data_IF_426374866961
#
_entry.id   IF_426374866961
#
_cell.length_a   1.000
_cell.length_b   1.000
_cell.length_c   1.000
_cell.angle_alpha   90.00
_cell.angle_beta   90.00
_cell.angle_gamma   90.00
#
_symmetry.space_group_name_H-M   'P 1'
#
loop_
_entity.id
_entity.type
_entity.pdbx_description
1 polymer ?
#
# COMPACT_ATOMS: atom_id res chain seq x y z
N UNK A 1 3.91 17.49 -23.07
CA UNK A 1 3.06 16.30 -22.52
C UNK A 1 2.03 16.72 -21.87
N UNK A 2 0.49 15.84 -21.58
CA UNK A 2 -0.44 16.55 -20.98
C UNK A 2 -0.64 15.69 -19.69
N UNK A 3 0.45 15.96 -18.77
CA UNK A 3 0.43 15.65 -17.30
C UNK A 3 -0.65 15.41 -16.62
N UNK A 4 -2.25 16.62 -16.94
CA UNK A 4 -3.50 16.47 -16.15
C UNK A 4 -4.80 16.23 -17.04
N UNK A 5 -4.18 15.40 -18.48
CA UNK A 5 -5.71 14.84 -19.15
C UNK A 5 -6.00 13.76 -18.68
N UNK A 6 -7.25 13.96 -18.80
CA UNK A 6 -8.16 12.63 -18.14
C UNK A 6 -7.59 11.23 -18.72
N UNK A 7 -7.40 10.00 -17.93
CA UNK A 7 -7.15 9.10 -18.18
C UNK A 7 -8.27 8.22 -19.31
N UNK A 8 -7.89 7.66 -20.29
CA UNK A 8 -8.55 6.80 -21.35
C UNK A 8 -8.51 5.79 -21.20
N UNK A 9 -7.29 5.41 -20.20
CA UNK A 9 -7.28 3.42 -20.36
C UNK A 9 -6.53 3.28 -18.63
N UNK A 10 -6.83 2.31 -18.17
CA UNK A 10 -5.85 2.16 -17.20
C UNK A 10 -4.25 2.27 -17.34
N UNK A 11 -3.60 1.52 -18.04
CA UNK A 11 -2.57 2.05 -18.78
C UNK A 11 -1.64 3.76 -18.59
N UNK A 12 -3.00 4.43 -19.03
CA UNK A 12 -2.83 6.05 -18.93
C UNK A 12 -2.81 6.40 -16.85
N UNK A 13 -3.25 5.71 -16.34
CA UNK A 13 -3.86 6.13 -15.06
C UNK A 13 -2.60 5.20 -14.51
N UNK A 14 -2.43 4.34 -14.64
CA UNK A 14 -0.55 4.25 -14.27
C UNK A 14 0.59 5.10 -14.77
N UNK A 15 0.37 5.92 -15.42
CA UNK A 15 1.29 6.58 -16.43
C UNK A 15 2.63 6.95 -15.44
N UNK A 16 2.23 7.80 -14.55
CA UNK A 16 2.63 8.50 -13.42
C UNK A 16 3.35 7.25 -12.33
N UNK A 17 3.01 6.64 -12.42
CA UNK A 17 3.68 5.66 -11.42
C UNK A 17 4.95 5.10 -12.33
N UNK A 18 4.14 4.90 -13.33
CA UNK A 18 5.84 4.01 -14.15
C UNK A 18 6.76 5.48 -14.64
N UNK A 19 6.57 6.36 -14.92
CA UNK A 19 7.29 7.75 -14.68
C UNK A 19 8.59 8.12 -13.63
N UNK A 20 7.41 7.61 -12.55
CA UNK A 20 8.58 7.71 -11.21
C UNK A 20 9.24 6.43 -11.30
N UNK A 21 9.00 5.42 -11.54
CA UNK A 21 9.43 4.18 -11.32
C UNK A 21 10.66 4.46 -12.24
N UNK A 22 10.83 5.11 -13.30
CA UNK A 22 11.80 4.79 -14.34
C UNK A 22 12.57 6.38 -13.92
N UNK A 23 12.53 7.15 -13.33
CA UNK A 23 12.90 8.97 -13.14
C UNK A 23 14.16 7.68 -11.67
N UNK A 24 13.34 7.35 -10.98
CA UNK A 24 14.26 6.53 -9.51
C UNK A 24 14.85 5.34 -9.96
N UNK A 25 15.30 5.05 -11.42
CA UNK A 25 16.08 3.75 -11.78
C UNK A 25 15.34 2.42 -11.11
N UNK A 26 14.11 2.35 -10.77
CA UNK A 26 13.16 0.78 -10.33
C UNK A 26 13.28 0.04 -11.46
N UNK A 27 12.87 0.39 -12.74
CA UNK A 27 12.73 -0.58 -13.84
C UNK A 27 13.85 0.25 -14.65
N UNK A 28 13.77 -1.24 -15.91
CA UNK A 28 14.67 -1.21 -17.09
C UNK A 28 14.14 0.22 -17.45
N UNK A 29 15.51 1.04 -17.92
CA UNK A 29 14.97 2.37 -18.70
C UNK A 29 14.42 1.92 -20.44
N UNK A 30 13.24 2.69 -20.14
CA UNK A 30 12.62 2.50 -21.55
C UNK A 30 12.31 4.04 -22.24
N UNK A 31 13.60 4.13 -23.58
CA UNK A 31 13.95 5.50 -23.82
C UNK A 31 14.34 5.04 -25.43
N UNK A 32 13.59 5.29 -26.19
CA UNK A 32 12.16 5.74 -26.60
C UNK A 32 10.69 4.92 -26.16
N UNK A 33 9.83 5.14 -25.28
CA UNK A 33 9.24 4.15 -25.11
C UNK A 33 9.01 3.16 -26.04
N UNK A 34 8.80 1.72 -24.89
CA UNK A 34 8.98 0.48 -26.03
C UNK A 34 10.19 -0.03 -26.18
N UNK A 35 11.47 0.67 -26.46
CA UNK A 35 13.11 -0.21 -26.72
C UNK A 35 13.24 -0.02 -25.03
N UNK A 36 13.95 -0.73 -24.10
CA UNK A 36 14.50 -0.94 -23.30
C UNK A 36 15.89 -1.06 -22.94
N UNK A 37 16.40 -0.16 -22.37
CA UNK A 37 17.71 -0.07 -22.80
C UNK A 37 18.34 -0.88 -21.21
N UNK A 38 18.59 -2.29 -21.24
CA UNK A 38 18.61 -2.60 -19.87
C UNK A 38 20.51 -2.25 -19.38
N UNK A 39 21.41 -1.97 -20.65
CA UNK A 39 22.28 -1.58 -20.11
C UNK A 39 22.76 -0.09 -19.41
N UNK A 40 21.89 0.94 -20.12
CA UNK A 40 21.70 2.13 -19.43
C UNK A 40 21.47 2.04 -18.36
N UNK A 41 20.24 1.14 -18.22
CA UNK A 41 19.56 1.24 -16.51
C UNK A 41 20.57 0.65 -16.02
N UNK A 42 21.14 -0.42 -16.02
CA UNK A 42 22.46 -1.06 -15.10
C UNK A 42 23.26 -0.31 -14.72
N UNK A 43 23.60 0.84 -15.79
CA UNK A 43 24.48 1.56 -15.23
C UNK A 43 24.17 3.15 -14.78
N UNK A 44 22.61 3.43 -14.99
CA UNK A 44 22.26 4.39 -14.07
C UNK A 44 22.44 3.70 -12.16
N UNK A 45 21.77 2.33 -12.35
CA UNK A 45 21.62 2.40 -10.92
C UNK A 45 22.69 1.94 -10.14
N UNK A 46 23.81 0.99 -10.72
CA UNK A 46 25.36 1.22 -10.15
C UNK A 46 25.65 2.79 -9.96
N UNK A 47 25.51 3.46 -10.25
CA UNK A 47 25.62 4.87 -10.36
C UNK A 47 25.34 5.39 -8.85
N UNK A 48 23.75 4.84 -8.73
CA UNK A 48 22.89 5.20 -7.71
C UNK A 48 23.28 4.54 -6.28
N UNK A 49 23.81 3.15 -6.91
CA UNK A 49 24.53 2.49 -5.67
C UNK A 49 25.40 2.74 -5.32
N UNK A 50 26.36 3.18 -6.00
CA UNK A 50 27.91 4.10 -5.67
C UNK A 50 27.41 5.32 -4.63
N UNK A 51 26.61 6.31 -5.08
CA UNK A 51 26.52 7.07 -4.14
C UNK A 51 25.42 6.77 -2.99
N UNK A 52 24.74 6.14 -3.05
CA UNK A 52 24.04 5.52 -1.62
C UNK A 52 25.21 4.87 -1.15
N UNK A 53 25.63 3.85 -1.41
CA UNK A 53 27.22 3.14 -0.79
C UNK A 53 28.16 4.12 -0.17
N UNK A 54 28.40 5.36 -0.58
CA UNK A 54 29.54 6.10 0.02
C UNK A 54 28.77 6.91 0.80
N UNK A 55 27.35 7.38 0.82
CA UNK A 55 27.16 8.02 2.12
C UNK A 55 26.96 6.92 3.30
N UNK A 56 26.43 6.31 3.17
CA UNK A 56 25.63 4.77 4.30
C UNK A 56 27.58 4.77 4.95
N UNK A 57 27.92 4.49 4.39
CA UNK A 57 29.62 4.14 4.70
C UNK A 57 30.06 5.47 5.51
N UNK A 58 29.68 6.69 5.21
CA UNK A 58 29.98 8.29 5.58
C UNK A 58 29.19 8.11 7.45
N UNK A 59 27.91 7.29 7.07
CA UNK A 59 26.43 7.48 8.39
C UNK A 59 27.19 6.37 9.26
N UNK A 60 27.88 5.41 9.02
CA UNK A 60 28.76 4.63 9.71
C UNK A 60 29.55 4.76 10.66
N UNK A 61 30.46 5.30 9.87
CA UNK A 61 32.04 6.33 10.53
C UNK A 61 31.30 7.20 11.12
N UNK A 62 30.21 8.23 11.40
CA UNK A 62 29.89 9.21 12.19
C UNK A 62 28.93 8.02 13.55
N UNK A 63 28.94 7.21 13.08
CA UNK A 63 28.00 6.70 14.60
C UNK A 63 29.07 5.91 15.38
N UNK A 64 29.87 5.12 14.38
CA UNK A 64 31.25 4.96 15.10
C UNK A 64 31.71 5.77 15.94
N UNK A 65 32.38 7.33 15.52
CA UNK A 65 33.07 7.86 16.15
C UNK A 65 32.18 8.30 17.86
N UNK A 66 30.70 8.38 17.58
CA UNK A 66 29.40 8.68 18.77
C UNK A 66 30.12 7.68 20.07
N UNK A 67 30.92 6.82 20.27
CA UNK A 67 31.09 5.66 20.62
C UNK A 67 29.66 5.32 21.62
N UNK A 68 28.52 4.82 20.42
CA UNK A 68 27.39 3.87 20.70
C UNK A 68 27.84 2.54 21.28
N UNK A 69 26.86 1.58 22.33
CA UNK A 69 27.78 0.79 22.77
C UNK A 69 28.14 -0.28 21.60
N UNK A 70 28.97 -1.78 22.12
CA UNK A 70 29.45 -2.69 21.23
C UNK A 70 27.89 -2.94 20.41
N UNK A 71 26.95 -3.29 21.11
CA UNK A 71 25.88 -4.38 20.79
C UNK A 71 25.17 -2.92 19.42
N UNK A 72 25.09 -1.63 19.76
CA UNK A 72 25.21 -1.00 18.62
C UNK A 72 25.71 -1.28 17.28
N UNK A 73 27.04 -1.11 17.50
CA UNK A 73 27.71 -1.44 16.41
C UNK A 73 27.69 -2.46 15.51
N UNK A 74 26.95 -3.01 16.03
CA UNK A 74 26.45 -4.63 14.78
C UNK A 74 25.43 -4.70 14.48
N UNK A 75 24.25 -3.85 14.78
CA UNK A 75 22.69 -3.51 14.65
C UNK A 75 23.30 -2.35 13.35
N UNK A 76 23.85 -1.15 14.00
CA UNK A 76 24.32 -0.15 12.63
C UNK A 76 25.42 -0.65 11.36
N UNK A 77 25.86 -1.62 11.69
CA UNK A 77 26.57 -2.35 10.64
C UNK A 77 26.26 -3.66 9.93
N UNK A 78 25.14 -4.67 10.17
CA UNK A 78 24.10 -5.30 9.84
C UNK A 78 23.37 -4.67 9.32
N UNK A 79 22.02 -4.13 9.93
CA UNK A 79 20.77 -3.50 9.31
C UNK A 79 21.37 -2.96 8.22
N UNK A 80 22.25 -1.65 8.02
CA UNK A 80 22.68 -0.99 6.60
C UNK A 80 23.02 -1.87 5.61
N UNK A 81 23.70 -2.91 5.78
CA UNK A 81 24.01 -4.00 5.02
C UNK A 81 22.72 -4.51 4.07
N UNK A 82 22.31 -5.04 5.22
CA UNK A 82 21.01 -5.54 4.74
C UNK A 82 19.99 -4.53 3.80
N UNK A 83 19.58 -3.22 4.03
CA UNK A 83 19.11 -2.43 3.63
C UNK A 83 19.72 -2.27 2.01
N UNK A 84 21.46 -2.31 2.02
CA UNK A 84 21.94 -2.46 1.12
C UNK A 84 22.14 -3.50 -0.59
N UNK A 85 21.33 -4.64 0.63
CA UNK A 85 21.63 -5.90 0.05
C UNK A 85 19.97 -5.90 -0.98
N UNK A 86 18.75 -5.26 -0.13
CA UNK A 86 17.69 -5.25 -0.61
C UNK A 86 17.25 -4.71 -2.39
N UNK A 87 17.80 -3.59 -2.50
CA UNK A 87 18.02 -3.20 -3.89
C UNK A 87 18.46 -4.04 -5.17
N UNK A 88 19.65 -5.04 -4.80
CA UNK A 88 20.23 -5.38 -5.49
C UNK A 88 19.43 -6.93 -5.58
N UNK A 89 18.98 -7.27 -4.99
CA UNK A 89 17.77 -8.32 -4.85
C UNK A 89 16.71 -7.88 -5.47
N UNK A 90 15.99 -7.36 -5.40
CA UNK A 90 15.23 -6.49 -6.30
C UNK A 90 15.55 -6.01 -8.01
N UNK A 91 16.31 -5.41 -7.97
CA UNK A 91 16.63 -5.88 -9.42
C UNK A 91 17.16 -7.38 -10.37
N UNK A 92 17.87 -7.96 -9.57
CA UNK A 92 17.72 -9.84 -9.79
C UNK A 92 16.24 -10.24 -9.74
N UNK A 93 14.86 -9.93 -9.36
CA UNK A 93 13.93 -10.52 -9.17
C UNK A 93 13.24 -9.74 -10.13
N UNK A 94 13.29 -8.58 -10.13
CA UNK A 94 12.08 -7.35 -11.77
C UNK A 94 13.23 -8.11 -12.83
N UNK A 95 14.19 -8.32 -13.04
CA UNK A 95 14.98 -8.97 -14.30
C UNK A 95 14.19 -10.11 -14.42
N UNK A 96 14.35 -11.15 -13.36
CA UNK A 96 13.88 -12.49 -14.00
C UNK A 96 12.42 -12.79 -13.93
N UNK A 97 11.62 -11.73 -13.44
CA UNK A 97 10.16 -11.36 -13.86
C UNK A 97 9.95 -10.58 -14.88
N UNK A 98 10.57 -10.32 -15.13
CA UNK A 98 10.24 -8.86 -16.77
C UNK A 98 9.56 -9.71 -17.74
N UNK A 99 10.15 -10.74 -18.18
CA UNK A 99 9.33 -11.25 -19.05
C UNK A 99 7.80 -12.01 -18.61
N UNK A 100 7.43 -12.26 -18.20
CA UNK A 100 6.34 -12.79 -17.15
C UNK A 100 5.64 -11.41 -16.86
N UNK A 101 5.84 -10.30 -16.29
CA UNK A 101 5.21 -9.05 -15.95
C UNK A 101 4.83 -8.53 -17.44
N UNK A 102 5.46 -8.75 -18.37
CA UNK A 102 5.63 -8.11 -19.91
C UNK A 102 3.93 -9.23 -20.31
N UNK A 103 4.19 -10.71 -20.11
CA UNK A 103 2.82 -11.01 -20.57
C UNK A 103 1.84 -10.78 -20.04
N UNK A 104 1.53 -10.45 -18.62
CA UNK A 104 0.67 -10.32 -17.47
C UNK A 104 0.70 -8.78 -18.34
N UNK A 105 1.33 -7.72 -18.59
CA UNK A 105 0.42 -6.57 -18.84
C UNK A 105 -0.33 -6.45 -20.48
N UNK A 106 0.28 -7.13 -21.41
CA UNK A 106 -0.32 -7.37 -22.49
C UNK A 106 -1.78 -8.09 -22.41
N UNK A 107 -1.69 -9.06 -20.98
CA UNK A 107 -3.33 -9.43 -21.27
C UNK A 107 -4.06 -8.79 -20.18
N UNK A 108 -3.88 -7.89 -19.26
CA UNK A 108 -4.52 -6.69 -18.82
C UNK A 108 -4.63 -5.60 -19.70
N UNK A 109 -3.95 -5.39 -20.55
CA UNK A 109 -4.32 -4.45 -21.93
C UNK A 109 -5.88 -5.06 -22.43
N UNK A 110 -5.53 -6.47 -22.66
CA UNK A 110 -6.42 -7.25 -23.82
C UNK A 110 -8.39 -6.92 -22.53
N UNK A 111 -7.61 -7.17 -21.20
CA UNK A 111 -8.87 -7.31 -20.32
C UNK A 111 -9.39 -5.62 -19.75
N UNK A 112 -8.85 -4.32 -20.35
CA UNK A 112 -9.34 -3.93 -19.90
C UNK A 112 -10.02 -2.89 -21.30
N UNK A 113 -9.26 -3.42 -22.55
CA UNK A 113 -10.45 -3.56 -23.88
C UNK A 113 -11.63 -3.41 -23.73
N UNK A 114 -11.81 -5.45 -23.61
CA UNK A 114 -12.77 -6.07 -23.29
C UNK A 114 -13.86 -5.46 -22.41
N UNK A 115 -13.48 -4.82 -20.76
CA UNK A 115 -14.22 -4.47 -20.21
C UNK A 115 -14.88 -2.81 -20.82
N UNK A 116 -14.35 -2.05 -21.67
CA UNK A 116 -14.51 -0.75 -22.50
C UNK A 116 -15.64 -1.17 -23.63
N UNK A 117 -15.25 -2.47 -24.14
CA UNK A 117 -16.18 -3.09 -25.14
C UNK A 117 -17.64 -3.14 -24.60
N UNK A 118 -17.66 -3.75 -23.16
CA UNK A 118 -18.57 -3.99 -22.32
C UNK A 118 -18.92 -2.78 -21.63
N UNK A 119 -18.67 -1.63 -22.07
CA UNK A 119 -19.43 -0.43 -21.37
C UNK A 119 -19.47 -0.71 -19.88
N UNK A 120 -18.85 -1.31 -19.06
CA UNK A 120 -18.11 -0.69 -18.04
C UNK A 120 -17.54 0.60 -17.68
N UNK A 121 -18.56 0.95 -16.71
CA UNK A 121 -17.77 2.41 -16.99
C UNK A 121 -16.58 2.09 -15.90
N UNK A 122 -15.34 1.96 -15.68
CA UNK A 122 -14.47 2.26 -14.85
C UNK A 122 -14.22 3.44 -14.62
N UNK A 123 -14.12 4.31 -13.19
CA UNK A 123 -13.81 5.36 -13.14
C UNK A 123 -12.65 5.21 -12.86
N UNK A 124 -11.40 5.54 -13.92
CA UNK A 124 -10.08 6.46 -13.72
C UNK A 124 -9.76 7.31 -13.40
N UNK A 125 -10.78 8.24 -13.68
CA UNK A 125 -10.05 9.79 -12.74
C UNK A 125 -9.64 9.11 -11.21
N UNK A 126 -10.51 8.47 -10.54
CA UNK A 126 -10.67 8.23 -9.05
C UNK A 126 -9.51 7.24 -8.56
N UNK A 127 -9.12 6.61 -9.28
CA UNK A 127 -7.41 5.78 -9.62
C UNK A 127 -6.68 6.55 -9.61
N UNK A 128 -6.30 7.62 -10.41
CA UNK A 128 -5.19 8.74 -10.90
C UNK A 128 -5.30 9.45 -10.11
N UNK A 129 -6.30 10.21 -9.65
CA UNK A 129 -6.59 11.27 -8.24
C UNK A 129 -5.78 10.61 -7.07
N UNK A 130 -6.39 9.59 -6.47
CA UNK A 130 -5.96 8.79 -5.51
C UNK A 130 -4.22 8.17 -5.50
N UNK A 131 -4.15 7.83 -6.49
CA UNK A 131 -2.71 7.66 -6.85
C UNK A 131 -1.68 8.65 -6.57
N UNK A 132 -1.91 9.84 -7.43
CA UNK A 132 -1.02 11.11 -7.33
C UNK A 132 -1.42 11.49 -5.80
N UNK A 133 -2.57 11.87 -5.25
CA UNK A 133 -2.80 12.35 -3.87
C UNK A 133 -2.07 11.62 -3.16
N UNK A 134 -1.96 9.78 -2.92
CA UNK A 134 -1.00 9.03 -2.05
C UNK A 134 0.53 9.41 -2.30
N UNK A 135 1.16 9.77 -3.55
CA UNK A 135 2.56 10.07 -4.40
C UNK A 135 2.94 11.23 -3.81
N UNK A 136 1.95 12.45 -3.95
CA UNK A 136 2.54 13.66 -3.72
C UNK A 136 1.91 13.76 -1.84
N UNK A 137 1.33 13.08 -0.84
CA UNK A 137 0.92 13.15 0.05
C UNK A 137 2.59 12.66 0.57
N UNK A 138 3.52 11.49 0.41
CA UNK A 138 3.98 10.94 0.25
C UNK A 138 5.45 11.91 0.48
N UNK A 139 5.43 12.30 -0.73
CA UNK A 139 6.88 13.38 -0.89
C UNK A 139 6.78 14.21 -0.10
N UNK A 140 5.82 14.72 0.18
CA UNK A 140 5.72 15.96 1.23
C UNK A 140 6.26 15.34 2.65
N UNK A 141 5.84 14.21 3.05
CA UNK A 141 6.26 13.55 4.51
C UNK A 141 7.85 13.39 4.32
N UNK A 142 7.92 13.09 3.19
CA UNK A 142 10.08 12.60 3.41
C UNK A 142 10.43 14.34 3.11
N UNK A 143 10.05 15.05 2.70
CA UNK A 143 10.82 16.85 3.11
C UNK A 143 10.73 17.07 4.15
N UNK A 144 9.27 16.79 4.41
CA UNK A 144 9.32 16.89 6.26
C UNK A 144 10.35 16.50 7.46
N UNK A 145 10.29 14.83 7.16
CA UNK A 145 11.76 14.42 7.99
C UNK A 145 12.84 14.69 7.30
N UNK A 146 12.77 14.97 6.42
CA UNK A 146 14.43 15.64 5.76
C UNK A 146 14.77 16.48 6.41
N UNK A 147 13.92 17.35 6.28
CA UNK A 147 14.06 18.94 7.13
C UNK A 147 14.56 18.83 8.46
N UNK A 148 13.61 17.82 9.11
CA UNK A 148 13.64 18.06 10.80
C UNK A 148 14.74 17.02 11.01
N UNK A 149 15.35 16.17 10.11
CA UNK A 149 17.11 15.38 10.41
C UNK A 149 18.01 16.58 10.05
N UNK A 150 17.92 17.43 8.94
CA UNK A 150 18.94 18.45 8.78
C UNK A 150 19.18 19.11 9.65
N UNK A 151 17.83 20.21 10.52
CA UNK A 151 17.91 20.83 11.65
C UNK A 151 18.74 20.01 12.76
N UNK A 152 18.53 18.53 12.95
CA UNK A 152 18.94 18.05 14.15
C UNK A 152 20.42 17.26 13.63
N UNK A 153 20.88 17.54 12.73
CA UNK A 153 22.47 16.96 12.06
C UNK A 153 23.15 18.24 12.11
N UNK A 154 22.70 18.97 11.37
CA UNK A 154 23.72 20.62 11.16
C UNK A 154 24.45 20.79 12.23
N UNK A 155 24.18 21.08 13.44
CA UNK A 155 24.90 21.13 14.96
C UNK A 155 26.04 20.17 14.94
N UNK A 156 26.26 18.93 14.83
CA UNK A 156 26.99 18.27 14.63
C UNK A 156 28.37 17.70 13.81
N UNK A 157 27.79 17.99 12.76
CA UNK A 157 28.37 17.17 11.34
C UNK A 157 28.43 18.62 10.42
N UNK A 158 28.15 19.49 10.72
CA UNK A 158 28.48 20.91 9.75
C UNK A 158 27.58 20.68 8.54
N UNK A 159 27.55 21.72 7.85
CA UNK A 159 26.53 21.53 6.57
C UNK A 159 26.56 20.76 5.36
N UNK A 160 27.54 20.95 4.93
CA UNK A 160 27.52 19.81 3.70
C UNK A 160 27.89 18.37 3.54
N UNK A 161 28.11 18.06 4.89
CA UNK A 161 28.07 16.29 5.58
C UNK A 161 26.78 16.17 5.57
N UNK A 162 25.86 16.73 6.31
CA UNK A 162 25.06 16.85 6.43
C UNK A 162 23.87 16.97 4.89
N UNK A 163 23.73 17.75 4.07
CA UNK A 163 23.04 17.94 3.17
C UNK A 163 23.49 16.24 2.18
N UNK A 164 24.79 15.83 2.52
CA UNK A 164 25.00 14.69 1.62
C UNK A 164 24.73 13.41 2.31
N UNK A 165 24.55 13.45 3.53
CA UNK A 165 23.77 12.84 4.61
C UNK A 165 22.30 12.58 3.90
N UNK A 166 21.79 13.49 3.71
CA UNK A 166 20.63 14.02 3.53
C UNK A 166 19.92 13.26 2.20
N UNK A 167 21.19 13.40 1.52
CA UNK A 167 20.65 13.23 -0.05
C UNK A 167 20.55 12.11 -0.15
N UNK A 168 21.63 11.00 0.58
CA UNK A 168 21.87 9.88 0.39
C UNK A 168 20.76 8.85 1.25
N UNK A 169 20.13 9.89 2.28
CA UNK A 169 19.16 8.86 2.63
C UNK A 169 17.88 9.12 2.04
N UNK A 170 17.09 10.09 1.45
CA UNK A 170 16.25 10.11 0.47
C UNK A 170 16.08 9.45 -0.67
N UNK A 171 17.38 9.46 -1.27
CA UNK A 171 16.79 8.31 -2.45
C UNK A 171 16.60 7.00 -2.59
N UNK A 172 17.16 6.37 -1.28
CA UNK A 172 17.06 5.09 -1.18
C UNK A 172 15.53 4.48 -0.83
N UNK A 173 15.14 5.23 0.19
CA UNK A 173 14.16 5.60 1.07
C UNK A 173 12.88 6.08 -0.16
N UNK A 174 12.96 7.23 -1.03
CA UNK A 174 11.95 6.75 -2.22
C UNK A 174 11.83 5.69 -2.81
N UNK A 175 13.21 5.14 -3.51
CA UNK A 175 13.16 4.19 -4.26
C UNK A 175 12.24 2.82 -3.45
N UNK A 176 12.64 3.28 -2.51
CA UNK A 176 12.13 1.46 -1.52
C UNK A 176 10.01 1.96 -1.61
N UNK A 177 9.95 2.52 -1.17
CA UNK A 177 7.84 2.74 -0.85
C UNK A 177 7.24 2.66 -2.03
N UNK A 178 7.83 2.97 -3.04
CA UNK A 178 6.59 3.46 -4.07
C UNK A 178 6.60 1.70 -4.93
N UNK A 179 7.57 1.33 -5.09
CA UNK A 179 7.75 0.25 -5.87
C UNK A 179 6.20 -0.78 -5.00
N UNK A 180 6.05 -1.08 -4.12
CA UNK A 180 5.39 -2.11 -3.64
C UNK A 180 4.09 -1.43 -2.95
N UNK A 181 3.87 -0.56 -2.74
CA UNK A 181 2.64 -0.14 -1.98
C UNK A 181 1.50 0.32 -3.08
N UNK A 182 2.00 0.48 -4.49
CA UNK A 182 1.40 1.09 -5.71
C UNK A 182 1.22 0.27 -6.69
N UNK A 183 1.67 -0.79 -6.70
CA UNK A 183 1.48 -2.13 -7.50
C UNK A 183 0.30 -2.66 -7.04
N UNK A 184 0.77 -2.81 -5.65
CA UNK A 184 -0.39 -3.62 -4.93
C UNK A 184 -1.30 -2.86 -4.35
N UNK A 185 -1.49 -1.77 -4.37
CA UNK A 185 -2.78 -1.14 -4.22
C UNK A 185 -3.91 -1.09 -4.96
N UNK A 186 -3.36 -0.58 -5.96
CA UNK A 186 -3.47 -0.71 -7.71
C UNK A 186 -4.61 -2.27 -7.57
N UNK A 187 -3.55 -2.95 -7.67
CA UNK A 187 -4.31 -4.20 -8.07
C UNK A 187 -5.07 -5.08 -7.41
N UNK A 188 -4.77 -4.86 -5.92
CA UNK A 188 -6.10 -5.06 -5.00
C UNK A 188 -7.30 -4.15 -5.10
N UNK A 189 -7.16 -3.17 -5.52
CA UNK A 189 -8.30 -2.21 -5.55
C UNK A 189 -8.99 -2.43 -6.95
N UNK A 190 -8.23 -2.85 -7.67
CA UNK A 190 -8.80 -3.27 -9.20
C UNK A 190 -9.74 -4.92 -8.89
N UNK A 191 -8.91 -5.81 -8.22
CA UNK A 191 -9.67 -6.96 -7.38
C UNK A 191 -10.71 -6.60 -6.72
N UNK A 192 -10.70 -5.63 -6.06
CA UNK A 192 -12.25 -5.34 -5.46
C UNK A 192 -12.98 -4.62 -5.82
N UNK A 193 -12.92 -4.22 -6.70
CA UNK A 193 -13.88 -3.54 -7.63
C UNK A 193 -14.81 -4.71 -8.27
N UNK A 194 -14.12 -5.70 -8.90
CA UNK A 194 -14.56 -6.67 -9.33
C UNK A 194 -14.85 -8.19 -8.54
N UNK A 195 -14.49 -7.95 -7.05
CA UNK A 195 -15.66 -8.83 -6.11
C UNK A 195 -16.73 -7.80 -5.83
N UNK A 196 -16.88 -6.47 -5.71
CA UNK A 196 -18.03 -5.72 -5.74
C UNK A 196 -18.39 -5.75 -6.78
N UNK A 197 -17.90 -5.83 -7.94
CA UNK A 197 -19.05 -6.14 -9.11
C UNK A 197 -19.94 -7.95 -9.23
N UNK A 198 -18.93 -8.76 -8.73
CA UNK A 198 -19.67 -10.19 -8.66
C UNK A 198 -20.62 -10.31 -7.40
N UNK A 199 -20.33 -9.20 -6.34
CA UNK A 199 -21.43 -9.02 -5.61
C UNK A 199 -22.96 -8.31 -6.25
N UNK A 200 -22.41 -7.35 -6.69
CA UNK A 200 -23.73 -6.70 -7.62
C UNK A 200 -24.45 -7.20 -8.48
N UNK A 201 -23.57 -8.24 -9.43
CA UNK A 201 -24.07 -9.66 -10.66
C UNK A 201 -25.11 -10.26 -9.71
N UNK A 202 -24.03 -10.88 -8.31
CA UNK A 202 -25.49 -11.56 -7.58
C UNK A 202 -26.50 -11.16 -7.22
N UNK A 203 -26.71 -9.90 -6.44
CA UNK A 203 -27.55 -8.83 -6.48
C UNK A 203 -28.69 -8.69 -7.41
N UNK A 204 -27.83 -8.78 -8.70
CA UNK A 204 -28.65 -8.41 -10.20
C UNK A 204 -29.36 -9.77 -10.46
N UNK A 205 -28.43 -10.70 -10.46
CA UNK A 205 -28.73 -12.17 -10.44
C UNK A 205 -30.51 -12.85 -9.21
N UNK A 206 -29.91 -12.51 -8.16
CA UNK A 206 -31.09 -12.40 -7.08
C UNK A 206 -32.36 -11.80 -7.30
N UNK A 207 -32.44 -10.20 -7.13
CA UNK A 207 -33.06 -10.06 -7.61
C UNK A 207 -34.08 -9.93 -9.20
N UNK A 208 -33.08 -10.65 -10.03
CA UNK A 208 -34.30 -11.26 -11.62
C UNK A 208 -34.39 -12.62 -11.10
N UNK A 209 -34.11 -13.71 -10.54
CA UNK A 209 -34.41 -14.90 -10.05
C UNK A 209 -36.08 -14.28 -8.79
N UNK A 210 -35.91 -13.42 -8.17
CA UNK A 210 -37.06 -13.06 -6.88
C UNK A 210 -38.18 -12.17 -8.39
N UNK A 211 -37.66 -11.80 -9.20
CA UNK A 211 -38.56 -11.50 -10.34
C UNK A 211 -38.89 -12.24 -11.17
N UNK A 212 -38.46 -13.32 -11.72
CA UNK A 212 -39.31 -14.31 -12.21
C UNK A 212 -40.23 -15.45 -11.14
N UNK A 213 -39.73 -15.61 -10.12
CA UNK A 213 -40.41 -16.20 -9.69
C UNK A 213 -41.84 -15.85 -9.12
N UNK A 214 -41.49 -14.97 -8.59
CA UNK A 214 -42.70 -13.25 -8.63
C UNK A 214 -44.26 -13.52 -9.79
N UNK A 215 -43.47 -13.73 -11.05
CA UNK A 215 -44.20 -13.21 -12.12
C UNK A 215 -44.70 -14.96 -12.86
N UNK A 216 -43.86 -16.04 -12.22
CA UNK A 216 -44.65 -17.33 -12.22
C UNK A 216 -45.33 -17.49 -11.49
N UNK A 217 -45.37 -17.01 -10.15
CA UNK A 217 -46.57 -17.52 -8.92
C UNK A 217 -47.60 -16.68 -9.12
N UNK A 218 -47.69 -15.17 -9.70
CA UNK A 218 -48.50 -14.62 -10.71
C UNK A 218 -49.40 -15.02 -11.65
N UNK A 219 -48.96 -15.74 -12.26
CA UNK A 219 -49.44 -16.68 -13.50
C UNK A 219 -50.10 -18.00 -12.85
N UNK A 220 -49.86 -18.85 -12.08
CA UNK A 220 -50.32 -19.82 -11.31
C UNK A 220 -51.67 -19.24 -10.53
N UNK A 221 -51.55 -18.31 -9.98
CA UNK A 221 -52.55 -17.76 -8.91
C UNK A 221 -53.96 -17.12 -9.51
N UNK A 222 -53.85 -17.49 -11.16
CA UNK A 222 -54.82 -16.89 -12.38
C UNK A 222 -55.67 -17.80 -12.94
N UNK A 223 -55.71 -19.27 -12.54
CA UNK A 223 -56.26 -20.12 -12.53
C UNK A 223 -57.21 -20.58 -11.34
N UNK A 224 -58.23 -19.43 -11.33
CA UNK A 224 -59.23 -19.60 -10.57
C UNK A 224 -60.37 -19.59 -11.38
N UNK A 225 -61.57 -20.21 -12.07
CA UNK A 225 -63.02 -20.08 -12.56
C UNK A 225 -63.66 -19.77 -12.20
N UNK A 226 -63.88 -18.39 -11.70
CA UNK A 226 -65.30 -17.61 -11.07
C UNK A 226 -65.64 -16.61 -12.04
N UNK A 227 -66.56 -16.14 -12.66
CA UNK A 227 -67.58 -15.63 -13.04
C UNK A 227 -67.87 -14.06 -12.97
N UNK A 228 -67.36 -12.88 -13.36
CA UNK A 228 -68.49 -11.73 -13.48
C UNK A 228 -68.45 -11.08 -14.70
N UNK A 229 -69.70 -10.63 -15.31
CA UNK A 229 -70.22 -10.37 -16.35
C UNK A 229 -70.16 -8.73 -16.44
N UNK A 230 -68.78 -7.54 -16.85
CA UNK A 230 -69.04 -6.66 -17.13
C UNK A 230 -69.17 -6.27 -18.73
N UNK A 231 -70.02 -5.75 -20.07
CA UNK A 231 -69.65 -5.62 -21.37
C UNK A 231 -69.08 -4.23 -21.56
N UNK A 232 -67.93 -4.41 -22.21
CA UNK A 232 -67.91 -2.93 -22.87
C UNK A 232 -67.35 -2.92 -24.00
N UNK A 233 -68.09 -2.54 -24.66
CA UNK A 233 -68.03 -2.88 -26.19
C UNK A 233 -66.82 -2.12 -26.83
N UNK A 234 -65.82 -2.43 -27.13
CA UNK A 234 -64.82 -2.27 -27.53
C UNK A 234 -63.92 -2.71 -29.12
N UNK A 235 -64.38 -2.47 -30.47
CA UNK A 235 -64.16 -3.99 -31.42
C UNK A 235 -63.09 -4.74 -31.36
N UNK A 236 -63.38 -6.02 -30.27
CA UNK A 236 -62.26 -6.72 -29.97
C UNK A 236 -62.00 -8.02 -31.03
N UNK A 237 -62.06 -7.60 -32.11
CA UNK A 237 -61.71 -8.37 -33.14
C UNK A 237 -59.99 -7.67 -33.55
N UNK A 238 -60.24 -6.24 -33.47
CA UNK A 238 -59.13 -5.41 -34.22
C UNK A 238 -57.82 -5.53 -32.99
N UNK A 239 -58.40 -5.29 -31.55
CA UNK A 239 -57.16 -4.94 -30.37
C UNK A 239 -56.64 -6.48 -30.67
N UNK A 240 -57.49 -7.47 -30.40
CA UNK A 240 -57.30 -9.01 -30.27
C UNK A 240 -55.87 -9.65 -30.73
N UNK A 241 -56.47 -9.42 -32.52
CA UNK A 241 -55.21 -9.26 -33.51
C UNK A 241 -54.54 -9.21 -33.69
N UNK A 242 -54.07 -7.23 -33.03
CA UNK A 242 -53.07 -6.53 -33.34
C UNK A 242 -52.25 -6.86 -32.15
N UNK A 243 -53.31 -7.38 -31.18
CA UNK A 243 -52.19 -7.50 -29.50
C UNK A 243 -51.32 -8.89 -29.71
N UNK A 244 -52.32 -10.31 -30.50
CA UNK A 244 -51.81 -11.29 -30.26
C UNK A 244 -50.89 -11.51 -30.98
N UNK A 245 -50.55 -10.64 -32.84
CA UNK A 245 -49.54 -10.63 -33.41
C UNK A 245 -48.66 -9.73 -33.34
N UNK A 246 -48.73 -8.54 -32.41
CA UNK A 246 -47.68 -7.94 -31.88
C UNK A 246 -46.80 -8.50 -30.78
N UNK A 247 -47.49 -9.23 -29.63
CA UNK A 247 -47.46 -9.81 -28.35
C UNK A 247 -46.92 -11.16 -28.49
N UNK A 248 -46.88 -12.05 -29.61
CA UNK A 248 -46.19 -13.01 -30.32
C UNK A 248 -45.18 -12.75 -30.57
N UNK A 249 -44.92 -11.87 -31.56
CA UNK A 249 -43.62 -11.57 -32.22
C UNK A 249 -42.79 -11.01 -31.13
N UNK A 250 -43.26 -10.06 -30.19
CA UNK A 250 -42.54 -9.31 -29.61
C UNK A 250 -41.83 -9.71 -28.11
N UNK A 251 -42.60 -10.74 -28.08
CA UNK A 251 -42.15 -11.54 -26.61
C UNK A 251 -41.58 -12.75 -26.86
N UNK A 252 -41.25 -13.02 -27.93
CA UNK A 252 -40.60 -14.28 -28.20
C UNK A 252 -38.97 -13.56 -29.04
N UNK A 253 -39.15 -12.94 -30.03
CA UNK A 253 -37.71 -12.34 -29.91
C UNK A 253 -36.93 -11.58 -29.19
N UNK A 254 -38.11 -10.59 -28.90
CA UNK A 254 -36.78 -9.64 -27.81
C UNK A 254 -36.80 -9.89 -26.40
N UNK A 255 -37.06 -11.37 -25.92
CA UNK A 255 -36.86 -12.41 -24.50
C UNK A 255 -35.72 -12.98 -24.97
N UNK A 256 -35.88 -13.70 -25.94
CA UNK A 256 -34.85 -14.49 -26.13
C UNK A 256 -33.63 -13.68 -26.79
N UNK A 257 -33.43 -12.81 -27.61
CA UNK A 257 -32.16 -11.88 -27.74
C UNK A 257 -32.12 -11.02 -26.62
N UNK A 258 -32.60 -11.11 -25.65
CA UNK A 258 -32.20 -9.96 -24.30
C UNK A 258 -31.78 -11.29 -22.94
N UNK A 259 -32.29 -12.35 -23.25
CA UNK A 259 -31.54 -13.73 -22.51
C UNK A 259 -30.14 -14.23 -22.55
N UNK A 260 -30.26 -14.50 -24.34
CA UNK A 260 -28.93 -14.49 -25.00
C UNK A 260 -27.57 -13.45 -24.22
N UNK A 261 -27.98 -12.44 -24.83
CA UNK A 261 -27.29 -11.55 -24.21
C UNK A 261 -26.76 -11.13 -22.74
N UNK A 262 -27.36 -11.66 -21.95
CA UNK A 262 -27.37 -11.97 -20.53
C UNK A 262 -26.11 -12.65 -20.17
N UNK A 263 -26.60 -13.82 -20.88
CA UNK A 263 -25.85 -15.32 -20.82
C UNK A 263 -24.41 -14.66 -21.69
N UNK A 264 -24.39 -14.08 -22.82
CA UNK A 264 -23.29 -14.06 -23.12
C UNK A 264 -22.09 -12.81 -22.14
N UNK A 265 -22.94 -11.74 -21.53
CA UNK A 265 -22.27 -10.53 -20.55
C UNK A 265 -21.78 -11.52 -19.05
N UNK A 266 -22.39 -12.70 -19.00
CA UNK A 266 -21.98 -13.19 -17.76
C UNK A 266 -20.95 -14.14 -17.99
N UNK A 267 -21.21 -15.30 -19.22
CA UNK A 267 -19.75 -15.63 -19.93
C UNK A 267 -18.65 -14.81 -19.74
N UNK A 268 -18.73 -14.14 -20.37
CA UNK A 268 -17.28 -13.08 -20.54
C UNK A 268 -17.15 -12.46 -19.48
N UNK A 269 -17.70 -11.98 -18.26
CA UNK A 269 -17.10 -11.44 -17.25
C UNK A 269 -16.91 -12.69 -16.62
N UNK A 270 -17.29 -14.01 -16.25
CA UNK A 270 -16.44 -15.22 -15.90
C UNK A 270 -15.07 -15.60 -16.48
N UNK A 271 -14.92 -15.09 -17.86
CA UNK A 271 -14.23 -15.18 -18.09
C UNK A 271 -13.03 -14.51 -17.96
N UNK A 272 -13.36 -12.93 -17.94
CA UNK A 272 -12.30 -11.51 -17.49
C UNK A 272 -12.09 -11.69 -15.94
N UNK A 273 -12.27 -12.35 -15.02
CA UNK A 273 -12.41 -12.58 -14.09
C UNK A 273 -11.52 -13.91 -14.04
N UNK A 274 -11.80 -14.99 -14.75
CA UNK A 274 -10.80 -16.18 -14.27
C UNK A 274 -9.44 -15.72 -15.01
N UNK A 275 -9.07 -15.03 -15.91
CA UNK A 275 -8.05 -14.54 -16.75
C UNK A 275 -6.69 -13.90 -15.52
N UNK A 276 -8.23 -12.37 -14.74
CA UNK A 276 -7.36 -11.56 -13.74
C UNK A 276 -7.23 -12.57 -12.26
N UNK A 277 -7.43 -13.40 -11.96
CA UNK A 277 -7.43 -14.41 -11.18
C UNK A 277 -5.95 -14.98 -11.46
N UNK A 278 -5.73 -15.23 -12.53
CA UNK A 278 -4.37 -15.96 -13.17
C UNK A 278 -3.49 -14.95 -13.50
N UNK A 279 -3.84 -13.59 -13.66
CA UNK A 279 -2.65 -12.32 -13.37
C UNK A 279 -2.32 -12.45 -12.24
N UNK A 280 -3.33 -12.03 -11.14
CA UNK A 280 -3.38 -11.67 -9.62
C UNK A 280 -2.44 -12.93 -8.85
N UNK A 281 -2.49 -14.42 -9.86
CA UNK A 281 -1.60 -15.25 -9.52
C UNK A 281 -0.03 -15.10 -9.46
N UNK A 282 0.08 -14.80 -10.90
CA UNK A 282 1.62 -14.59 -11.03
C UNK A 282 1.99 -13.90 -10.64
N UNK A 283 1.31 -12.35 -10.48
CA UNK A 283 1.81 -11.48 -9.93
C UNK A 283 2.29 -12.00 -8.57
N UNK A 284 1.71 -12.17 -7.49
CA UNK A 284 1.36 -12.37 -6.34
C UNK A 284 2.68 -13.63 -5.80
N UNK A 285 3.03 -14.35 -6.90
CA UNK A 285 4.29 -15.75 -7.12
C UNK A 285 5.25 -14.29 -7.39
N UNK A 286 5.33 -13.78 -8.05
CA UNK A 286 6.11 -12.54 -8.49
C UNK A 286 6.85 -11.46 -7.38
N UNK A 287 6.12 -10.89 -6.99
CA UNK A 287 6.42 -9.96 -6.28
C UNK A 287 6.23 -10.27 -4.59
N UNK A 288 5.45 -11.49 -4.35
CA UNK A 288 4.94 -11.81 -2.50
C UNK A 288 6.25 -11.64 -2.20
N UNK A 289 7.21 -12.34 -2.61
CA UNK A 289 8.54 -12.90 -1.41
C UNK A 289 9.24 -11.29 -1.64
N UNK A 290 9.15 -9.88 -2.47
CA UNK A 290 9.63 -9.03 -2.35
C UNK A 290 9.27 -8.31 -1.49
N UNK A 291 7.81 -8.23 -1.64
CA UNK A 291 7.07 -7.37 -1.02
C UNK A 291 7.26 -8.04 0.71
N UNK A 292 7.08 -9.21 1.33
CA UNK A 292 7.42 -9.52 2.20
C UNK A 292 8.61 -9.37 2.84
N UNK A 293 9.55 -9.16 2.28
CA UNK A 293 11.13 -8.95 2.53
C UNK A 293 11.34 -7.40 2.89
N UNK A 294 10.57 -6.43 1.99
CA UNK A 294 10.22 -5.05 2.39
C UNK A 294 9.88 -5.11 3.62
N UNK A 295 8.03 -5.21 4.35
CA UNK A 295 8.01 -5.45 5.29
C UNK A 295 8.97 -5.97 6.07
N UNK A 296 9.41 -6.55 5.92
CA UNK A 296 10.41 -7.27 7.45
C UNK A 296 11.34 -5.93 7.35
N UNK A 297 12.22 -5.23 6.23
CA UNK A 297 13.32 -4.60 6.70
C UNK A 297 12.45 -3.44 7.12
N UNK A 298 11.59 -3.00 6.48
CA UNK A 298 10.95 -1.43 7.24
C UNK A 298 10.56 -1.70 8.81
N UNK A 299 10.05 -2.77 8.89
CA UNK A 299 9.79 -3.06 10.76
C UNK A 299 11.20 -3.39 11.63
N UNK A 300 12.26 -3.88 10.72
CA UNK A 300 13.77 -3.93 11.53
C UNK A 300 14.06 -2.83 11.51
N UNK A 301 13.63 -1.56 10.73
CA UNK A 301 14.28 -0.39 10.74
C UNK A 301 13.69 0.59 11.98
N UNK A 302 12.30 0.05 11.72
CA UNK A 302 11.26 0.75 12.75
C UNK A 302 11.62 0.49 13.80
N UNK A 303 12.17 -0.53 14.60
CA UNK A 303 12.63 -1.20 15.39
C UNK A 303 13.70 0.08 16.10
N UNK A 304 14.51 -0.46 14.87
CA UNK A 304 16.02 0.04 15.50
C UNK A 304 16.10 1.66 15.40
N UNK A 305 14.80 2.21 15.03
CA UNK A 305 14.75 3.42 15.49
C UNK A 305 13.98 3.90 16.80
N UNK A 306 13.25 3.17 17.42
CA UNK A 306 12.30 3.41 18.22
C UNK A 306 13.81 3.02 18.75
N UNK A 307 14.52 2.26 19.05
CA UNK A 307 15.32 1.88 19.68
C UNK A 307 16.79 2.98 20.48
N UNK A 308 17.13 3.29 18.84
CA UNK A 308 17.56 4.73 19.16
C UNK A 308 17.26 5.55 19.68
N UNK A 309 15.83 6.15 19.66
CA UNK A 309 15.01 7.42 20.59
C UNK A 309 15.41 7.03 21.73
N UNK A 310 14.59 5.45 22.14
CA UNK A 310 14.90 5.05 23.36
C UNK A 310 16.16 4.98 24.02
N UNK A 311 17.25 4.59 23.73
CA UNK A 311 18.84 4.88 24.48
C UNK A 311 19.25 6.09 24.61
N UNK A 312 18.63 7.27 23.69
CA UNK A 312 18.72 8.63 23.83
C UNK A 312 17.73 9.19 25.25
N UNK A 313 16.87 8.77 24.98
CA UNK A 313 15.72 8.93 26.25
C UNK A 313 16.35 8.76 27.46
N UNK A 314 16.99 7.28 27.73
CA UNK A 314 17.88 6.78 29.01
C UNK A 314 18.34 7.75 28.92
N UNK A 315 19.44 8.32 28.23
CA UNK A 315 21.15 8.50 28.32
C UNK A 315 20.90 10.19 29.12
N UNK A 316 19.33 10.64 28.27
CA UNK A 316 18.65 12.44 28.77
C UNK A 316 18.55 11.77 30.20
N UNK A 317 17.66 10.86 30.57
CA UNK A 317 17.25 11.04 32.05
C UNK A 317 18.51 10.66 32.47
N UNK A 318 19.13 9.73 32.59
CA UNK A 318 20.23 9.38 33.69
C UNK A 318 21.55 10.96 34.17
N UNK A 319 21.58 11.50 32.61
CA UNK A 319 22.04 12.99 33.01
C UNK A 319 21.18 13.69 33.58
N UNK A 320 19.87 14.14 33.72
CA UNK A 320 19.40 14.72 34.67
C UNK A 320 19.20 14.08 35.91
N UNK A 321 19.42 12.67 36.11
CA UNK A 321 19.55 12.71 37.81
C UNK A 321 21.35 12.56 38.11
N UNK A 322 21.60 12.46 37.56
CA UNK A 322 23.03 12.83 37.93
C UNK A 322 23.47 14.69 38.15
N UNK A 323 22.76 15.32 37.46
CA UNK A 323 22.88 16.98 38.21
C UNK A 323 22.11 16.98 38.93
N UNK A 324 20.86 16.27 39.85
CA UNK A 324 19.97 16.27 40.90
C UNK A 324 21.35 15.69 42.13
N UNK A 325 21.80 14.58 41.69
CA UNK A 325 23.01 13.96 42.36
C UNK A 325 24.23 15.07 42.85
N UNK A 326 24.43 15.77 42.08
CA UNK A 326 25.81 17.11 42.25
C UNK A 326 24.73 17.89 42.83
N UNK A 327 24.07 17.96 43.05
CA UNK A 327 23.06 19.74 43.77
C UNK A 327 23.36 18.90 45.02
N UNK A 328 22.33 17.49 45.27
CA UNK A 328 22.72 17.54 46.47
C UNK A 328 24.11 17.18 47.40
N UNK A 329 25.05 16.93 46.20
CA UNK A 329 26.67 16.52 46.94
C UNK A 329 26.82 17.78 47.22
N UNK A 330 27.01 19.27 46.48
CA UNK A 330 27.18 20.30 46.75
C UNK A 330 26.29 21.18 48.01
N UNK A 331 24.87 20.63 47.76
CA UNK A 331 24.20 21.25 49.11
C UNK A 331 24.59 20.96 50.97
N UNK A 332 25.52 19.61 50.76
CA UNK A 332 25.67 19.49 52.08
C UNK A 332 27.17 19.71 52.46
N UNK A 333 27.67 20.32 51.11
CA UNK A 333 29.32 20.87 51.38
C UNK A 333 29.13 23.06 52.07
N UNK A 334 28.16 23.25 51.44
CA UNK A 334 27.42 24.80 51.61
C UNK A 334 27.45 25.21 53.08
N UNK A 335 28.14 26.22 53.50
CA UNK A 335 28.01 26.67 55.22
C UNK A 335 27.05 28.01 55.16
N UNK A 336 26.88 28.79 54.14
CA UNK A 336 26.05 29.67 54.11
C UNK A 336 24.56 29.82 53.61
N UNK A 337 23.62 29.65 54.60
CA UNK A 337 22.27 29.74 54.84
C UNK A 337 21.51 30.21 53.93
N UNK A 338 21.69 31.16 53.26
CA UNK A 338 20.99 31.96 52.14
C UNK A 338 20.95 30.98 50.85
N UNK A 339 22.26 30.49 50.74
CA UNK A 339 22.38 29.38 49.23
C UNK A 339 21.86 28.46 49.68
N UNK A 340 21.95 27.82 50.48
CA UNK A 340 21.14 26.71 51.37
C UNK A 340 19.78 26.81 51.29
N UNK A 341 19.08 27.48 51.20
CA UNK A 341 17.83 27.45 51.31
C UNK A 341 17.32 27.79 50.00
N UNK A 342 17.88 28.66 48.86
CA UNK A 342 17.73 28.91 47.27
C UNK A 342 17.72 27.44 46.84
N UNK A 343 18.79 26.61 47.12
CA UNK A 343 19.62 25.32 46.70
C UNK A 343 17.98 24.16 47.40
N UNK A 344 17.64 24.22 47.98
CA UNK A 344 16.58 23.69 48.97
C UNK A 344 14.92 23.89 48.21
N UNK A 345 15.26 25.20 47.93
CA UNK A 345 13.75 25.34 46.99
C UNK A 345 14.15 25.25 45.51
N UNK A 346 15.13 25.10 45.23
CA UNK A 346 15.00 24.69 43.37
C UNK A 346 14.97 23.27 43.55
N UNK A 347 15.66 22.22 44.95
CA UNK A 347 15.70 20.95 44.79
C UNK A 347 14.31 20.35 44.68
N UNK A 348 13.65 21.09 45.65
CA UNK A 348 11.80 20.53 45.93
C UNK A 348 10.91 21.16 44.48
N UNK A 349 11.65 21.99 43.77
CA UNK A 349 10.85 22.12 41.86
C UNK A 349 11.09 21.27 41.35
N UNK A 350 12.35 20.53 41.43
CA UNK A 350 12.95 19.48 40.44
C UNK A 350 12.39 18.13 40.61
N UNK A 351 12.65 17.78 41.58
CA UNK A 351 11.47 16.77 42.95
C UNK A 351 9.91 16.89 42.12
N UNK A 352 9.54 18.25 42.42
CA UNK A 352 8.31 17.83 41.98
C UNK A 352 7.21 18.02 40.62
N UNK A 353 8.65 18.58 39.86
CA UNK A 353 8.34 18.13 38.28
C UNK A 353 9.50 17.37 37.58
N UNK A 354 9.54 16.29 37.66
CA UNK A 354 10.39 15.38 37.22
C UNK A 354 10.22 16.16 35.77
N UNK A 355 11.78 15.76 34.78
CA UNK A 355 11.44 16.26 33.06
C UNK A 355 11.13 14.82 32.66
N UNK A 356 9.72 14.95 32.57
CA UNK A 356 8.85 13.88 31.69
C UNK A 356 8.42 14.64 30.70
N UNK A 357 9.20 14.08 29.52
CA UNK A 357 9.10 13.82 27.96
C UNK A 357 7.99 13.60 27.03
N UNK A 358 6.97 14.60 26.73
CA UNK A 358 5.57 14.20 26.05
C UNK A 358 6.05 14.36 24.55
N UNK A 359 5.40 13.70 23.78
CA UNK A 359 5.28 13.77 22.74
C UNK A 359 3.79 13.46 22.15
N UNK A 360 3.54 14.70 21.13
CA UNK A 360 1.97 14.76 21.29
C UNK A 360 1.07 14.50 22.26
N UNK A 361 1.41 14.81 23.97
CA UNK A 361 0.98 15.04 24.69
C UNK A 361 1.07 13.04 25.36
N UNK A 362 1.45 12.18 24.75
CA UNK A 362 1.80 10.83 25.29
C UNK A 362 2.79 11.17 26.06
N UNK A 363 3.07 10.42 27.38
CA UNK A 363 4.16 10.62 28.21
C UNK A 363 5.63 9.32 27.65
N UNK A 364 6.50 9.64 27.28
CA UNK A 364 7.24 8.61 26.34
C UNK A 364 7.89 7.92 27.68
N UNK A 365 7.15 6.81 28.17
CA UNK A 365 7.78 6.03 29.31
C UNK A 365 7.60 4.30 28.26
N UNK A 366 8.54 3.20 29.18
CA UNK A 366 9.18 2.27 28.70
C UNK A 366 7.58 1.39 28.09
N UNK A 367 6.07 2.05 28.73
CA UNK A 367 5.47 1.03 28.43
C UNK A 367 4.81 1.31 26.87
N UNK A 368 5.15 2.65 26.50
CA UNK A 368 4.92 2.96 24.90
C UNK A 368 5.97 2.56 23.97
N UNK A 369 6.45 2.33 24.23
CA UNK A 369 8.08 1.34 23.74
C UNK A 369 7.66 0.21 23.65
N UNK A 370 7.12 -0.77 24.96
CA UNK A 370 6.58 -2.01 25.16
C UNK A 370 5.23 -2.35 23.99
N UNK A 371 4.77 -1.57 23.90
CA UNK A 371 3.12 -1.36 23.18
C UNK A 371 3.30 -1.15 21.85
N UNK A 372 4.32 -0.61 21.27
CA UNK A 372 4.40 -0.69 19.77
C UNK A 372 5.67 -2.02 19.30
N UNK A 373 6.53 -2.22 20.40
CA UNK A 373 7.61 -3.58 20.28
C UNK A 373 6.07 -4.89 19.59
N UNK A 374 5.08 -4.67 21.08
CA UNK A 374 4.05 -5.75 20.92
C UNK A 374 3.49 -5.76 20.08
N UNK A 375 2.84 -4.56 19.14
CA UNK A 375 2.23 -4.35 18.61
C UNK A 375 2.74 -5.04 17.14
N UNK A 376 3.51 -4.36 17.03
CA UNK A 376 4.14 -5.16 15.61
C UNK A 376 4.88 -6.56 15.73
N UNK A 377 5.16 -7.12 16.87
CA UNK A 377 5.17 -8.47 16.97
C UNK A 377 4.27 -9.17 17.11
N UNK A 378 2.73 -8.64 17.08
CA UNK A 378 1.44 -9.07 16.81
C UNK A 378 1.21 -9.24 15.25
N UNK A 379 1.66 -8.05 14.94
CA UNK A 379 0.89 -7.93 13.10
C UNK A 379 1.86 -8.61 12.34
N UNK A 380 3.30 -9.31 12.99
CA UNK A 380 4.41 -10.53 12.34
C UNK A 380 3.56 -11.89 12.37
N UNK A 381 3.20 -11.84 13.83
CA UNK A 381 2.56 -13.50 14.04
C UNK A 381 1.21 -13.84 13.20
N UNK A 382 0.62 -12.58 12.78
CA UNK A 382 -0.88 -12.44 12.61
C UNK A 382 -0.81 -13.13 10.53
N UNK A 383 0.38 -12.09 10.18
CA UNK A 383 0.92 -12.37 8.67
C UNK A 383 1.23 -14.18 8.73
N UNK A 384 2.20 -14.37 9.19
CA UNK A 384 2.83 -15.21 9.05
C UNK A 384 1.80 -16.68 9.15
N UNK A 385 1.17 -16.51 10.33
CA UNK A 385 0.21 -17.63 10.20
C UNK A 385 -1.25 -17.53 9.08
N UNK A 386 -1.64 -16.29 8.63
CA UNK A 386 -2.52 -16.02 7.79
C UNK A 386 -1.42 -17.08 6.31
N UNK A 387 -0.06 -16.63 6.05
CA UNK A 387 0.31 -17.32 4.96
C UNK A 387 0.26 -18.87 4.86
N UNK A 388 0.69 -19.56 6.29
CA UNK A 388 0.70 -20.78 6.08
C UNK A 388 -0.39 -21.48 6.16
N UNK A 389 -1.64 -20.27 6.47
CA UNK A 389 -2.90 -21.11 5.94
C UNK A 389 -3.56 -21.28 4.52
N UNK A 390 -2.99 -20.27 3.60
CA UNK A 390 -3.16 -20.36 2.36
C UNK A 390 -2.15 -20.95 1.27
N UNK A 391 -1.12 -21.52 2.30
CA UNK A 391 -0.55 -21.72 1.15
C UNK A 391 -0.88 -23.65 1.86
N UNK A 392 -1.55 -24.36 3.01
CA UNK A 392 -1.78 -25.13 3.30
C UNK A 392 -3.12 -25.88 2.27
N UNK A 393 -4.14 -24.61 1.97
CA UNK A 393 -5.65 -24.86 1.52
C UNK A 393 -4.99 -24.99 -0.17
N UNK A 394 -4.02 -24.23 -0.41
CA UNK A 394 -3.83 -24.58 -1.89
C UNK A 394 -2.92 -25.65 -2.39
N UNK A 395 -2.21 -26.71 -1.84
CA UNK A 395 -2.02 -28.00 -1.94
C UNK A 395 -3.25 -29.40 -1.60
N UNK A 396 -3.96 -28.93 -0.61
CA UNK A 396 -5.52 -29.68 -0.57
C UNK A 396 -6.35 -29.74 -2.01
N UNK A 397 -6.24 -28.32 -2.93
CA UNK A 397 -6.97 -28.04 -3.70
C UNK A 397 -6.08 -29.02 -4.89
N UNK A 398 -4.93 -29.43 -4.94
CA UNK A 398 -4.41 -30.04 -5.97
C UNK A 398 -4.23 -31.60 -6.09
N UNK A 399 -4.46 -32.23 -4.81
CA UNK A 399 -4.82 -33.47 -4.66
C UNK A 399 -5.86 -33.75 -5.10
N UNK A 400 -7.09 -33.25 -5.34
CA UNK A 400 -8.48 -33.14 -5.87
C UNK A 400 -8.49 -33.32 -7.53
N UNK A 401 -7.57 -33.20 -8.34
CA UNK A 401 -8.04 -33.06 -9.67
C UNK A 401 -6.51 -33.70 -10.02
#
# INVERSE_FOLDING_TARGET
>A
MKLFARPNSFYEALTSVHYFNYILGLRVFEYPRGYPRSVLSLIYLLIIYVIFYRGAFGIAQYFKTIRVFKLDCIIYVVIPNLYFLSPILKMILGWWYSKNIAVCHKKIFKIDKTLRQLRLAVNYDKIYFMTIGFNTSWFIFYILISIMSYLYMVPHIGILQTIHVLFVSIIPLSIKTKLNIIELKDYTKLMDFEQQKNILSMKLISDWRQSIYSASNFVLRKQSPVTSQIKMHIPFQIKKKLQNKLRNRFHEDISMTKRENHVHILQVTKQVHLELCKISRIICSAFGVQIIWEIGMDILYTIQTLYTIYNRYIKRQLKGNKSVELINTTYGYNTDIDTQEEMQQFRIQILHRPVTFYLFGLTMDNHILSMMLSTVTNYMVIIIQESSTLESKSDLKNTHF
#
